data_IF_295410703793
#
_entry.id   IF_295410703793
#
_cell.length_a   1.000
_cell.length_b   1.000
_cell.length_c   1.000
_cell.angle_alpha   90.00
_cell.angle_beta   90.00
_cell.angle_gamma   90.00
#
_symmetry.space_group_name_H-M   'P 1'
#
loop_
_entity.id
_entity.type
_entity.pdbx_description
1 polymer ?
#
# COMPACT_ATOMS: atom_id res chain seq x y z
N UNK A 1 7.27 -5.29 -22.43
CA UNK A 1 8.43 -5.93 -21.69
C UNK A 1 7.23 -6.85 -20.39
N UNK A 2 6.66 -6.27 -19.43
CA UNK A 2 6.13 -6.81 -18.48
C UNK A 2 5.24 -8.11 -19.09
N UNK A 3 4.17 -8.28 -20.16
CA UNK A 3 3.66 -9.46 -20.57
C UNK A 3 4.56 -10.16 -20.99
N UNK A 4 5.51 -9.93 -21.70
CA UNK A 4 6.84 -11.17 -22.30
C UNK A 4 7.04 -12.09 -20.75
N UNK A 5 7.86 -11.18 -19.67
CA UNK A 5 7.87 -11.82 -18.40
C UNK A 5 6.74 -12.63 -17.91
N UNK A 6 5.70 -12.48 -17.94
CA UNK A 6 4.91 -13.11 -17.00
C UNK A 6 4.69 -14.13 -18.33
N UNK A 7 4.42 -14.02 -19.40
CA UNK A 7 4.47 -15.63 -19.90
C UNK A 7 5.50 -16.46 -20.23
N UNK A 8 6.85 -15.96 -20.07
CA UNK A 8 7.88 -16.23 -19.70
C UNK A 8 7.78 -17.37 -18.18
N UNK A 9 7.54 -16.43 -16.82
CA UNK A 9 7.37 -17.33 -15.54
C UNK A 9 6.74 -18.04 -15.59
N UNK A 10 5.39 -17.80 -16.30
CA UNK A 10 4.10 -18.51 -16.39
C UNK A 10 4.44 -19.98 -17.22
N UNK A 11 5.13 -19.61 -18.25
CA UNK A 11 5.57 -21.68 -19.02
C UNK A 11 6.45 -21.92 -18.17
N UNK A 12 7.42 -21.50 -17.05
CA UNK A 12 8.59 -22.17 -16.38
C UNK A 12 7.95 -22.02 -15.14
N UNK A 13 6.53 -22.00 -14.73
CA UNK A 13 5.78 -22.69 -13.49
C UNK A 13 5.34 -24.06 -14.17
N UNK A 14 4.56 -24.06 -15.57
CA UNK A 14 3.54 -24.81 -16.32
C UNK A 14 4.81 -26.02 -16.24
N UNK A 15 6.24 -25.94 -16.69
CA UNK A 15 7.03 -27.10 -16.89
C UNK A 15 8.00 -27.65 -15.30
N UNK A 16 7.80 -26.64 -14.12
CA UNK A 16 8.77 -27.49 -13.35
C UNK A 16 8.63 -28.75 -12.84
N UNK A 17 9.47 -29.13 -11.98
CA UNK A 17 9.01 -30.89 -11.88
C UNK A 17 8.10 -31.28 -10.64
N UNK A 18 7.75 -30.14 -10.17
CA UNK A 18 7.08 -30.42 -8.71
C UNK A 18 6.24 -29.30 -8.74
N UNK A 19 4.53 -30.22 -8.33
CA UNK A 19 4.06 -29.11 -8.90
C UNK A 19 3.45 -28.81 -10.02
N UNK A 20 3.49 -28.68 -11.42
CA UNK A 20 3.45 -27.79 -12.07
C UNK A 20 2.53 -27.24 -12.29
N UNK A 21 1.89 -26.19 -13.00
CA UNK A 21 0.94 -25.38 -13.12
C UNK A 21 0.65 -24.35 -14.02
N UNK A 22 -0.47 -24.85 -14.96
CA UNK A 22 -0.46 -23.94 -16.19
C UNK A 22 -1.10 -22.41 -16.07
N UNK A 23 -0.74 -21.82 -16.23
CA UNK A 23 -1.46 -20.24 -15.99
C UNK A 23 -2.13 -19.90 -17.41
N UNK A 24 -1.57 -20.26 -18.24
CA UNK A 24 -1.23 -20.03 -19.92
C UNK A 24 -1.70 -20.97 -20.57
N UNK A 25 -2.89 -21.16 -21.42
CA UNK A 25 -3.20 -21.94 -22.94
C UNK A 25 -1.98 -22.26 -23.41
N UNK A 26 -1.70 -23.46 -23.69
CA UNK A 26 -0.56 -23.99 -24.26
C UNK A 26 -0.50 -23.48 -26.18
N UNK A 27 -1.36 -22.79 -26.38
CA UNK A 27 -1.38 -22.03 -27.87
C UNK A 27 -1.18 -20.40 -27.58
N UNK A 28 -1.16 -19.83 -26.38
CA UNK A 28 -0.56 -18.58 -26.25
C UNK A 28 0.89 -18.73 -25.03
N UNK A 29 1.68 -19.73 -24.89
CA UNK A 29 2.31 -19.52 -24.31
C UNK A 29 3.99 -19.16 -24.41
N UNK A 30 4.69 -18.65 -24.19
CA UNK A 30 5.99 -18.24 -24.24
C UNK A 30 7.05 -18.76 -25.12
N UNK A 31 6.50 -20.39 -25.03
CA UNK A 31 7.22 -21.43 -26.02
C UNK A 31 6.98 -20.76 -27.70
N UNK A 32 5.48 -20.83 -27.88
CA UNK A 32 5.32 -20.36 -29.47
C UNK A 32 6.09 -19.16 -29.92
N UNK A 33 6.61 -18.08 -29.23
CA UNK A 33 7.80 -17.20 -29.88
C UNK A 33 9.32 -17.54 -30.09
N UNK A 34 9.77 -18.67 -29.33
CA UNK A 34 10.96 -19.05 -29.39
C UNK A 34 11.11 -19.90 -31.60
N UNK A 35 12.05 -19.45 -31.67
CA UNK A 35 12.45 -19.57 -32.98
C UNK A 35 11.69 -18.91 -34.42
N UNK A 36 10.69 -17.86 -33.72
CA UNK A 36 10.53 -16.96 -34.86
C UNK A 36 11.00 -15.80 -34.94
N UNK A 37 11.16 -15.36 -36.33
CA UNK A 37 11.58 -13.73 -36.30
C UNK A 37 10.63 -12.88 -37.21
N UNK A 38 11.39 -11.89 -37.47
CA UNK A 38 10.71 -10.96 -38.73
C UNK A 38 9.11 -10.41 -38.14
N UNK A 39 8.26 -10.39 -39.48
CA UNK A 39 6.88 -10.22 -39.16
C UNK A 39 5.93 -11.58 -38.13
N UNK A 40 6.57 -12.48 -38.49
CA UNK A 40 5.90 -13.70 -38.04
C UNK A 40 6.16 -13.34 -36.38
N UNK A 41 7.30 -13.10 -36.02
CA UNK A 41 7.35 -13.13 -34.70
C UNK A 41 6.15 -12.11 -33.93
N UNK A 42 6.26 -10.85 -34.74
CA UNK A 42 5.00 -9.65 -33.99
C UNK A 42 3.88 -10.38 -34.65
N UNK A 43 3.31 -11.23 -35.68
CA UNK A 43 2.16 -11.70 -35.53
C UNK A 43 2.05 -12.32 -34.76
N UNK A 44 2.96 -13.34 -34.57
CA UNK A 44 2.24 -14.25 -33.27
C UNK A 44 1.96 -13.71 -32.10
N UNK A 45 3.10 -12.76 -31.75
CA UNK A 45 2.87 -12.28 -30.47
C UNK A 45 1.76 -11.22 -30.02
N UNK A 46 1.66 -10.77 -31.06
CA UNK A 46 -0.02 -9.92 -31.20
C UNK A 46 -1.38 -10.61 -30.96
N UNK A 47 -1.08 -12.16 -31.32
CA UNK A 47 -2.29 -13.19 -31.78
C UNK A 47 -2.05 -13.54 -30.37
N UNK A 48 -0.87 -13.57 -29.59
CA UNK A 48 -1.28 -14.21 -28.49
C UNK A 48 -1.71 -13.07 -27.47
N UNK A 49 -1.53 -11.77 -27.37
CA UNK A 49 -1.93 -10.52 -26.47
C UNK A 49 -3.09 -10.85 -26.84
N UNK A 50 -4.15 -10.75 -28.09
CA UNK A 50 -5.55 -10.63 -28.50
C UNK A 50 -6.05 -12.26 -27.66
N UNK A 51 -5.47 -13.00 -27.98
CA UNK A 51 -6.05 -14.75 -27.62
C UNK A 51 -5.90 -14.57 -26.03
N UNK A 52 -5.37 -14.16 -25.28
CA UNK A 52 -5.41 -14.05 -23.83
C UNK A 52 -6.20 -12.97 -23.43
N UNK A 53 -6.52 -11.88 -24.00
CA UNK A 53 -7.31 -10.39 -23.92
C UNK A 53 -8.92 -11.42 -23.56
N UNK A 54 -9.07 -11.91 -24.53
CA UNK A 54 -10.58 -12.69 -25.12
C UNK A 54 -10.46 -14.08 -23.60
N UNK A 55 -9.80 -14.38 -22.79
CA UNK A 55 -9.95 -15.58 -21.85
C UNK A 55 -11.36 -14.91 -20.79
N UNK A 56 -11.83 -15.99 -20.30
CA UNK A 56 -12.72 -15.60 -19.10
C UNK A 56 -11.37 -15.14 -17.80
N UNK A 57 -12.44 -14.83 -16.89
CA UNK A 57 -11.25 -14.35 -15.57
C UNK A 57 -10.67 -13.23 -15.50
N UNK A 58 -9.34 -13.66 -14.36
CA UNK A 58 -8.25 -13.00 -14.62
C UNK A 58 -7.09 -12.61 -15.67
N UNK A 59 -6.87 -13.67 -16.17
CA UNK A 59 -6.46 -13.90 -17.35
C UNK A 59 -6.67 -12.82 -17.98
N UNK A 60 -7.82 -12.85 -18.73
CA UNK A 60 -8.31 -11.98 -19.81
C UNK A 60 -8.15 -10.66 -19.52
N UNK A 61 -8.60 -10.18 -18.09
CA UNK A 61 -8.46 -8.90 -17.21
C UNK A 61 -7.19 -8.41 -17.28
N UNK A 62 -6.39 -9.12 -17.50
CA UNK A 62 -5.00 -8.72 -16.93
C UNK A 62 -4.52 -8.19 -18.64
N UNK A 63 -4.82 -9.35 -19.49
CA UNK A 63 -4.46 -8.60 -21.09
C UNK A 63 -5.32 -7.84 -21.59
N UNK A 64 -6.94 -7.34 -20.81
CA UNK A 64 -7.68 -6.48 -21.58
C UNK A 64 -6.63 -5.36 -22.13
N UNK A 65 -7.11 -4.73 -23.85
CA UNK A 65 -6.21 -3.61 -24.17
C UNK A 65 -4.86 -3.94 -24.41
N UNK A 66 -4.16 -4.80 -23.59
CA UNK A 66 -2.76 -5.30 -23.88
C UNK A 66 -2.19 -4.95 -25.65
N UNK A 67 -1.35 -4.13 -25.92
CA UNK A 67 -0.76 -4.39 -26.77
C UNK A 67 0.70 -4.27 -27.81
N UNK A 68 1.40 -4.88 -28.50
CA UNK A 68 3.05 -4.79 -28.48
C UNK A 68 2.97 -2.88 -28.93
N UNK A 69 4.34 -2.93 -28.23
CA UNK A 69 4.87 -1.32 -28.19
C UNK A 69 6.23 -1.27 -28.47
N UNK A 70 6.84 -2.71 -29.09
CA UNK A 70 7.96 -2.69 -29.53
C UNK A 70 7.92 -2.71 -31.15
N UNK A 71 7.57 -1.98 -32.04
CA UNK A 71 7.69 -1.93 -33.23
C UNK A 71 9.05 -2.39 -34.37
N UNK A 72 9.81 -3.00 -33.74
CA UNK A 72 10.97 -3.36 -34.81
C UNK A 72 11.12 -4.99 -34.23
N UNK A 73 10.46 -5.77 -35.20
CA UNK A 73 10.97 -7.22 -34.91
C UNK A 73 11.91 -8.36 -34.14
N UNK A 74 13.03 -7.49 -35.11
CA UNK A 74 14.30 -7.20 -34.57
C UNK A 74 14.70 -7.12 -32.76
N UNK A 75 14.41 -5.99 -32.52
CA UNK A 75 14.47 -6.01 -31.04
C UNK A 75 13.22 -6.61 -30.51
N UNK A 76 12.55 -6.94 -30.54
CA UNK A 76 11.39 -7.92 -30.35
C UNK A 76 11.97 -9.06 -29.91
N UNK A 77 12.97 -9.74 -30.59
CA UNK A 77 13.82 -10.47 -30.97
C UNK A 77 14.72 -10.97 -29.69
N UNK A 78 15.70 -9.91 -30.11
CA UNK A 78 16.61 -9.66 -28.55
C UNK A 78 16.10 -9.85 -27.53
N UNK A 79 14.56 -8.99 -27.19
CA UNK A 79 14.15 -8.97 -25.78
C UNK A 79 14.05 -10.65 -25.58
N UNK A 80 12.87 -11.18 -26.27
CA UNK A 80 12.86 -12.52 -26.37
C UNK A 80 13.99 -13.77 -25.79
N UNK A 81 14.81 -13.38 -27.11
CA UNK A 81 15.86 -14.76 -26.17
C UNK A 81 17.37 -14.54 -26.19
N UNK A 82 17.97 -12.68 -26.03
CA UNK A 82 19.19 -12.35 -25.61
C UNK A 82 18.75 -12.04 -23.61
N UNK A 83 17.48 -11.34 -23.41
CA UNK A 83 17.67 -11.07 -22.06
C UNK A 83 16.14 -11.96 -21.65
N UNK A 84 15.27 -12.30 -22.22
CA UNK A 84 14.21 -13.28 -21.20
C UNK A 84 14.17 -14.72 -20.94
N UNK A 85 14.67 -15.14 -22.51
CA UNK A 85 14.64 -16.68 -22.04
C UNK A 85 16.44 -17.46 -21.60
N UNK A 86 17.06 -16.20 -21.79
CA UNK A 86 18.17 -17.04 -20.71
C UNK A 86 18.47 -16.98 -19.57
N UNK A 87 17.43 -16.31 -18.87
CA UNK A 87 17.51 -16.12 -17.53
C UNK A 87 16.23 -16.90 -16.93
N UNK A 88 16.30 -17.90 -15.92
CA UNK A 88 15.45 -18.78 -14.98
C UNK A 88 14.68 -17.67 -14.17
N UNK A 89 13.44 -16.99 -14.45
CA UNK A 89 12.63 -16.20 -13.44
C UNK A 89 12.05 -16.80 -12.54
N UNK A 90 12.03 -17.83 -12.30
CA UNK A 90 11.13 -18.96 -11.33
C UNK A 90 12.50 -19.69 -10.39
N UNK A 91 13.87 -19.65 -10.68
CA UNK A 91 14.57 -20.27 -10.10
C UNK A 91 14.62 -20.02 -8.80
N UNK A 92 14.93 -21.04 -7.57
CA UNK A 92 14.54 -20.66 -6.21
C UNK A 92 15.02 -20.07 -4.99
N UNK A 93 15.92 -19.20 -5.93
CA UNK A 93 16.77 -17.83 -5.21
C UNK A 93 15.58 -16.60 -5.35
N UNK A 94 14.08 -16.99 -5.01
CA UNK A 94 12.99 -16.32 -5.19
C UNK A 94 13.09 -14.75 -4.56
N UNK A 95 14.45 -14.25 -3.83
CA UNK A 95 14.64 -13.29 -3.33
C UNK A 95 15.30 -12.15 -4.17
N UNK A 96 15.95 -13.08 -5.35
CA UNK A 96 16.83 -11.61 -6.53
C UNK A 96 16.02 -11.82 -7.37
N UNK A 97 15.17 -12.48 -7.85
CA UNK A 97 14.49 -12.33 -9.36
C UNK A 97 13.29 -11.97 -9.16
N UNK A 98 12.89 -12.39 -8.37
CA UNK A 98 11.53 -11.58 -7.86
C UNK A 98 11.94 -10.09 -7.18
N UNK A 99 13.03 -10.06 -6.93
CA UNK A 99 13.20 -8.03 -6.95
C UNK A 99 13.29 -7.69 -7.88
N UNK A 100 13.80 -8.11 -8.83
CA UNK A 100 14.32 -7.77 -10.09
C UNK A 100 12.75 -7.47 -10.75
N UNK A 101 12.06 -8.40 -10.53
CA UNK A 101 10.76 -8.75 -11.40
C UNK A 101 9.60 -7.39 -11.13
N UNK A 102 9.61 -7.32 -9.46
CA UNK A 102 8.83 -6.28 -8.97
C UNK A 102 9.52 -5.48 -9.28
N UNK A 103 10.74 -5.09 -9.17
CA UNK A 103 11.54 -3.74 -9.82
C UNK A 103 11.07 -2.91 -11.01
N UNK A 104 10.66 -4.14 -11.97
CA UNK A 104 10.59 -4.43 -13.02
C UNK A 104 9.19 -3.36 -13.34
N UNK A 105 8.62 -3.92 -12.97
CA UNK A 105 6.73 -3.90 -12.50
C UNK A 105 6.75 -2.53 -11.97
N UNK A 106 7.57 -1.93 -11.14
CA UNK A 106 6.93 -0.91 -10.13
C UNK A 106 8.22 0.42 -11.54
N UNK A 107 9.08 0.44 -12.67
CA UNK A 107 9.19 1.17 -13.29
C UNK A 107 8.39 1.28 -14.03
N UNK A 108 7.80 0.23 -14.36
CA UNK A 108 7.00 0.26 -15.92
C UNK A 108 5.29 1.08 -15.28
N UNK A 109 4.97 1.06 -14.00
CA UNK A 109 3.76 1.45 -13.06
C UNK A 109 4.37 3.10 -13.04
N UNK A 110 5.46 3.74 -13.13
CA UNK A 110 5.93 4.87 -12.90
C UNK A 110 6.33 5.65 -13.93
N UNK A 111 6.16 5.04 -15.12
CA UNK A 111 6.49 5.50 -16.58
C UNK A 111 5.30 6.32 -17.24
N UNK A 112 3.66 6.51 -16.48
CA UNK A 112 3.16 7.37 -16.83
C UNK A 112 3.14 8.74 -15.78
N UNK A 113 3.17 9.50 -16.28
CA UNK A 113 3.42 11.40 -15.52
C UNK A 113 2.57 11.44 -14.50
N UNK A 114 1.65 10.74 -14.19
CA UNK A 114 0.30 10.40 -13.28
C UNK A 114 0.93 9.52 -12.28
N UNK A 115 1.45 8.66 -12.35
CA UNK A 115 1.97 7.60 -10.74
C UNK A 115 3.13 7.82 -10.33
N UNK A 116 3.80 8.96 -10.18
CA UNK A 116 4.74 9.88 -9.68
C UNK A 116 4.86 9.98 -8.06
N UNK A 117 3.41 9.92 -8.02
CA UNK A 117 2.98 10.02 -6.56
C UNK A 117 2.54 8.67 -5.77
N UNK A 118 2.73 7.73 -6.32
CA UNK A 118 3.10 6.43 -5.69
C UNK A 118 4.61 6.01 -5.10
N UNK A 119 4.40 5.90 -3.76
CA UNK A 119 5.42 5.41 -2.76
C UNK A 119 5.57 4.35 -2.70
N UNK A 120 6.48 3.35 -3.36
CA UNK A 120 6.90 2.49 -3.34
C UNK A 120 6.95 1.89 -1.32
N UNK A 121 6.83 0.91 -0.91
CA UNK A 121 7.71 0.51 0.46
C UNK A 121 8.47 -0.37 0.59
N UNK A 122 9.53 0.06 0.86
CA UNK A 122 10.76 -0.73 0.78
C UNK A 122 10.33 -2.28 1.37
N UNK A 123 10.79 -3.48 0.49
CA UNK A 123 10.41 -4.59 1.01
C UNK A 123 11.00 -5.10 2.34
N UNK A 124 12.04 -4.40 3.04
CA UNK A 124 12.74 -4.48 4.40
C UNK A 124 11.35 -4.44 5.09
N UNK A 125 10.37 -2.87 4.75
CA UNK A 125 9.92 -2.42 6.14
C UNK A 125 8.58 -3.32 5.70
N UNK A 126 8.30 -3.50 4.55
CA UNK A 126 6.57 -4.48 4.71
C UNK A 126 6.93 -5.90 5.21
N UNK A 127 8.51 -6.63 5.24
CA UNK A 127 8.57 -7.71 5.70
C UNK A 127 8.44 -7.86 7.57
N UNK A 128 9.22 -6.38 8.11
CA UNK A 128 8.68 -6.11 8.99
C UNK A 128 7.32 -5.85 9.54
N UNK A 129 6.57 -4.98 8.81
CA UNK A 129 5.10 -4.82 9.25
C UNK A 129 4.26 -6.02 9.14
N UNK A 130 4.93 -6.79 8.10
CA UNK A 130 4.21 -8.49 8.39
C UNK A 130 4.30 -9.33 9.72
N UNK A 131 5.79 -9.41 9.64
CA UNK A 131 6.31 -10.42 11.59
C UNK A 131 5.79 -9.29 12.43
N UNK A 132 5.61 -8.28 12.59
CA UNK A 132 4.73 -7.77 13.63
C UNK A 132 3.44 -7.93 13.66
N UNK A 133 2.94 -7.99 12.38
CA UNK A 133 1.41 -8.32 12.88
C UNK A 133 0.57 -9.68 12.57
N UNK A 134 1.63 -10.26 12.39
CA UNK A 134 1.80 -11.76 12.17
C UNK A 134 0.25 -12.27 11.75
N UNK A 135 -0.35 -12.17 9.82
CA UNK A 135 -1.43 -12.68 9.56
C UNK A 135 -1.00 -14.40 10.10
N UNK A 136 -2.16 -15.14 10.29
CA UNK A 136 -2.29 -16.22 10.29
C UNK A 136 -3.45 -16.84 9.24
N UNK A 137 -3.29 -18.05 9.08
CA UNK A 137 -4.37 -18.51 7.98
C UNK A 137 -5.73 -18.90 8.42
N UNK A 138 -6.36 -18.47 9.28
CA UNK A 138 -7.37 -17.77 9.76
C UNK A 138 -7.87 -16.61 9.32
N UNK A 139 -7.23 -15.72 9.02
CA UNK A 139 -7.31 -14.10 8.46
C UNK A 139 -7.53 -13.49 7.28
N UNK A 140 -8.50 -12.94 6.83
CA UNK A 140 -8.41 -12.16 5.34
C UNK A 140 -7.63 -10.52 5.91
N UNK A 141 -6.94 -10.85 4.58
CA UNK A 141 -5.40 -9.76 4.67
C UNK A 141 -5.89 -8.61 3.56
N UNK A 142 -6.50 -6.97 3.60
CA UNK A 142 -6.27 -6.43 2.48
C UNK A 142 -5.13 -5.22 2.64
N UNK A 143 -5.66 -4.80 1.37
CA UNK A 143 -4.79 -3.62 1.06
C UNK A 143 -5.27 -2.96 0.37
N UNK A 144 -5.95 -1.70 0.47
CA UNK A 144 -6.89 -0.83 -0.02
C UNK A 144 -6.09 0.32 -0.59
N UNK A 145 -4.76 0.46 -1.29
CA UNK A 145 -3.94 1.09 -1.68
C UNK A 145 -2.76 -0.18 -2.72
N UNK A 146 -2.95 -1.50 -2.81
CA UNK A 146 -1.97 -2.17 -2.89
C UNK A 146 -0.80 -2.00 -3.41
N UNK A 147 -0.50 -1.10 -4.55
CA UNK A 147 -0.02 -0.94 -5.58
C UNK A 147 0.23 -2.17 -6.00
N UNK A 148 1.66 -2.86 -6.68
CA UNK A 148 1.78 -4.17 -7.10
C UNK A 148 1.53 -5.47 -6.27
N UNK A 149 0.79 -5.51 -4.75
CA UNK A 149 0.47 -6.54 -4.25
C UNK A 149 1.66 -6.76 -3.22
N UNK A 150 2.69 -5.92 -2.90
CA UNK A 150 3.93 -6.01 -2.35
C UNK A 150 3.43 -6.74 -0.33
N UNK A 151 2.50 -6.02 0.03
CA UNK A 151 2.06 -6.47 1.62
C UNK A 151 0.98 -7.35 0.94
N UNK A 152 0.03 -8.05 0.33
CA UNK A 152 -0.21 -8.75 -0.06
C UNK A 152 0.67 -10.52 0.21
N UNK A 153 1.78 -10.54 -0.88
CA UNK A 153 2.81 -11.50 -1.41
C UNK A 153 3.50 -11.80 0.27
N UNK A 154 4.01 -10.79 0.53
CA UNK A 154 4.49 -10.94 2.17
C UNK A 154 3.89 -11.41 3.07
N UNK A 155 2.51 -11.65 3.35
CA UNK A 155 1.48 -11.42 4.11
C UNK A 155 1.27 -13.02 3.67
N UNK A 156 0.93 -13.48 2.50
CA UNK A 156 1.06 -15.00 1.86
C UNK A 156 2.33 -15.57 2.52
N UNK A 157 3.75 -14.90 1.76
CA UNK A 157 4.46 -15.84 1.88
C UNK A 157 4.99 -15.94 3.80
N UNK A 158 4.88 -15.09 4.57
CA UNK A 158 4.37 -15.61 6.16
C UNK A 158 3.75 -16.71 6.42
N UNK A 159 2.39 -16.59 5.73
CA UNK A 159 1.49 -17.63 6.56
C UNK A 159 1.94 -19.30 5.43
N UNK A 160 2.23 -19.44 4.57
CA UNK A 160 3.01 -20.34 3.31
C UNK A 160 4.31 -21.03 4.51
N UNK A 161 4.40 -20.25 5.26
CA UNK A 161 5.82 -21.37 6.01
C UNK A 161 5.39 -22.68 6.64
N UNK A 162 3.82 -22.66 7.15
CA UNK A 162 3.40 -23.40 7.86
C UNK A 162 2.64 -24.57 6.92
N UNK A 163 2.51 -24.18 5.66
CA UNK A 163 1.38 -24.63 5.17
C UNK A 163 1.39 -26.35 4.50
N UNK A 164 2.13 -26.90 4.92
CA UNK A 164 2.62 -28.74 5.74
C UNK A 164 1.85 -29.32 6.08
N UNK A 165 1.30 -28.14 7.20
CA UNK A 165 0.13 -28.60 8.07
C UNK A 165 -1.12 -28.12 7.78
N UNK A 166 -1.34 -27.22 6.81
CA UNK A 166 -3.02 -27.27 6.20
C UNK A 166 -3.91 -28.15 5.81
N UNK A 167 -4.80 -27.89 6.15
CA UNK A 167 -6.38 -28.70 5.74
C UNK A 167 -6.30 -28.30 3.84
N UNK A 168 -6.83 -29.17 3.53
CA UNK A 168 -7.76 -28.64 1.69
C UNK A 168 -8.44 -27.48 1.98
N UNK A 169 -9.08 -27.32 3.01
CA UNK A 169 -9.89 -25.69 2.93
C UNK A 169 -9.13 -25.04 3.18
N UNK A 170 -8.13 -25.05 3.88
CA UNK A 170 -7.18 -24.04 4.33
C UNK A 170 -6.55 -23.56 3.11
N UNK A 171 -5.79 -24.49 2.40
CA UNK A 171 -5.05 -24.30 1.09
C UNK A 171 -5.54 -23.16 0.04
N UNK A 172 -7.04 -23.86 0.30
CA UNK A 172 -7.74 -23.31 -0.83
C UNK A 172 -8.03 -21.64 -0.86
N UNK A 173 -8.56 -21.57 0.96
CA UNK A 173 -8.72 -20.32 1.74
C UNK A 173 -7.48 -19.52 0.97
N UNK A 174 -6.20 -20.04 1.83
CA UNK A 174 -4.92 -19.29 1.56
C UNK A 174 -4.70 -18.97 -0.10
N UNK A 175 -4.99 -19.86 -0.65
CA UNK A 175 -5.11 -19.67 -2.40
C UNK A 175 -5.92 -18.52 -2.75
N UNK A 176 -7.07 -18.75 -2.41
CA UNK A 176 -8.26 -17.67 -3.35
C UNK A 176 -9.46 -16.57 -2.34
N UNK A 177 -8.87 -16.48 -1.24
CA UNK A 177 -10.13 -15.62 -0.19
C UNK A 177 -8.83 -14.89 1.01
N UNK A 178 -7.51 -15.87 0.87
CA UNK A 178 -6.60 -14.89 2.05
C UNK A 178 -5.96 -13.53 2.16
N UNK A 179 -6.08 -13.21 0.60
CA UNK A 179 -5.70 -11.75 0.42
C UNK A 179 -6.68 -11.12 -0.89
N UNK A 180 -6.95 -10.13 0.14
CA UNK A 180 -7.75 -9.03 -1.03
C UNK A 180 -6.84 -7.71 -1.47
N UNK A 181 -6.71 -7.20 -2.64
CA UNK A 181 -6.10 -6.10 -3.03
C UNK A 181 -7.12 -4.55 -3.43
N UNK A 182 -7.15 -3.73 -3.55
CA UNK A 182 -7.54 -2.33 -4.12
C UNK A 182 -6.55 -1.55 -4.51
N UNK A 183 -6.76 -1.08 -5.89
CA UNK A 183 -5.79 -0.14 -6.86
C UNK A 183 -7.38 0.88 -8.00
N UNK A 184 -6.58 1.97 -7.79
CA UNK A 184 -7.41 2.66 -8.30
C UNK A 184 -6.99 2.78 -9.55
N UNK A 185 -5.46 2.77 -10.08
CA UNK A 185 -4.78 2.35 -11.37
C UNK A 185 -5.00 0.85 -12.09
N UNK A 186 -5.36 1.29 -13.29
CA UNK A 186 -5.58 -0.24 -14.04
C UNK A 186 -4.44 -0.65 -14.50
N UNK A 187 -3.36 -0.10 -14.03
CA UNK A 187 -1.89 -0.70 -15.06
C UNK A 187 -1.39 -1.39 -13.36
N UNK A 188 -1.36 -0.60 -12.47
CA UNK A 188 -1.30 -1.12 -11.34
C UNK A 188 -2.03 -2.46 -10.88
N UNK A 189 -3.06 -2.40 -11.33
CA UNK A 189 -4.26 -3.77 -10.68
C UNK A 189 -3.65 -4.75 -11.40
N UNK A 190 -3.54 -4.67 -12.64
CA UNK A 190 -3.44 -5.21 -13.45
C UNK A 190 -1.82 -6.20 -13.18
N UNK A 191 -0.54 -5.22 -12.71
CA UNK A 191 0.33 -5.59 -12.40
C UNK A 191 0.46 -6.65 -11.03
N UNK A 192 -0.71 -6.05 -9.94
CA UNK A 192 -0.84 -6.86 -9.01
C UNK A 192 -1.19 -8.34 -9.26
N UNK A 193 -2.52 -8.18 -9.93
CA UNK A 193 -3.03 -9.29 -10.61
C UNK A 193 -1.90 -10.71 -11.36
N UNK A 194 -1.27 -9.75 -12.09
CA UNK A 194 0.33 -11.18 -12.12
C UNK A 194 1.12 -11.14 -11.67
N UNK A 195 1.07 -10.13 -10.50
CA UNK A 195 2.33 -10.70 -9.63
C UNK A 195 1.70 -11.84 -8.44
N UNK A 196 0.39 -11.63 -8.08
CA UNK A 196 0.02 -12.89 -7.09
C UNK A 196 -0.62 -14.48 -8.21
N UNK A 197 -0.77 -14.01 -9.28
CA UNK A 197 -1.21 -15.34 -9.83
C UNK A 197 0.48 -16.21 -9.89
N UNK A 198 1.65 -15.24 -10.87
CA UNK A 198 3.09 -15.85 -10.53
C UNK A 198 3.21 -16.38 -9.31
N UNK A 199 2.84 -15.51 -7.98
CA UNK A 199 3.02 -16.56 -6.42
C UNK A 199 2.05 -17.76 -6.02
N UNK A 200 0.51 -17.77 -7.09
CA UNK A 200 0.24 -19.17 -6.67
C UNK A 200 -1.41 -18.85 -6.12
N UNK A 201 -1.48 -17.68 -5.76
CA UNK A 201 -2.85 -17.01 -5.33
C UNK A 201 -3.57 -16.63 -6.77
N UNK A 202 -4.94 -16.53 -6.54
CA UNK A 202 -5.82 -17.10 -7.21
C UNK A 202 -5.88 -17.95 -7.83
N UNK A 203 -7.06 -17.82 -9.00
CA UNK A 203 -7.48 -19.18 -10.40
C UNK A 203 -7.47 -18.07 -11.51
N UNK A 204 -6.99 -18.74 -12.32
CA UNK A 204 -7.20 -18.26 -13.98
C UNK A 204 -8.53 -17.78 -14.08
N UNK A 205 -9.75 -18.92 -13.57
CA UNK A 205 -11.03 -18.78 -13.57
C UNK A 205 -11.68 -18.52 -12.72
N UNK A 206 -11.06 -17.96 -11.60
CA UNK A 206 -11.79 -17.44 -10.07
C UNK A 206 -12.40 -16.16 -10.33
N UNK A 207 -12.79 -15.56 -9.16
CA UNK A 207 -12.94 -14.27 -8.66
C UNK A 207 -11.31 -13.26 -8.33
N UNK A 208 -11.51 -12.37 -9.03
CA UNK A 208 -9.95 -11.35 -9.31
C UNK A 208 -9.83 -11.14 -7.09
N UNK A 209 -8.21 -11.35 -7.35
CA UNK A 209 -8.13 -10.70 -5.47
C UNK A 209 -7.78 -9.69 -5.76
N UNK A 210 -7.66 -8.76 -6.97
CA UNK A 210 -7.32 -7.27 -7.07
C UNK A 210 -8.69 -6.72 -7.66
N UNK A 211 -9.27 -5.40 -7.14
CA UNK A 211 -10.69 -5.05 -7.09
C UNK A 211 -9.86 -3.62 -7.74
N UNK A 212 -9.87 -3.40 -9.14
CA UNK A 212 -9.72 -1.40 -9.72
C UNK A 212 -11.28 -0.91 -9.65
N UNK A 213 -10.58 -0.37 -8.58
CA UNK A 213 -11.81 1.10 -8.11
C UNK A 213 -10.94 1.93 -7.31
N UNK A 214 -11.57 3.26 -6.43
CA UNK A 214 -10.97 3.80 -5.89
C UNK A 214 -11.93 3.39 -4.57
N UNK A 215 -11.07 3.26 -3.61
CA UNK A 215 -11.19 2.48 -2.32
C UNK A 215 -12.34 3.56 -1.66
N UNK A 216 -11.74 5.19 -1.64
CA UNK A 216 -12.38 5.82 -0.73
C UNK A 216 -14.15 6.22 -1.43
N UNK A 217 -14.63 5.80 -2.21
CA UNK A 217 -15.99 6.16 -2.84
C UNK A 217 -17.12 5.41 -2.06
N UNK A 218 -16.67 4.40 -1.76
CA UNK A 218 -17.76 3.84 -1.20
C UNK A 218 -17.56 2.65 0.19
N UNK A 219 -18.08 2.48 1.54
CA UNK A 219 -17.65 1.03 2.24
C UNK A 219 -18.16 -0.14 1.37
N UNK A 220 -17.10 -0.82 1.27
CA UNK A 220 -17.15 -2.05 0.33
C UNK A 220 -18.40 -3.25 1.05
N UNK A 221 -18.58 -3.45 2.37
CA UNK A 221 -19.49 -4.33 2.47
C UNK A 221 -18.82 -5.15 3.70
N UNK A 222 -17.55 -5.35 3.05
CA UNK A 222 -16.93 -6.69 3.42
C UNK A 222 -16.38 -6.06 4.31
N UNK A 223 -15.41 -6.95 5.48
CA UNK A 223 -14.47 -6.50 6.90
C UNK A 223 -13.17 -7.71 6.70
N UNK A 224 -12.45 -7.02 7.04
CA UNK A 224 -10.66 -7.99 7.38
C UNK A 224 -10.70 -7.98 8.86
N UNK A 225 -10.10 -9.24 8.69
CA UNK A 225 -9.20 -9.00 10.05
C UNK A 225 -7.77 -8.73 10.50
N UNK A 226 -7.25 -8.48 9.08
CA UNK A 226 -5.96 -7.61 9.00
C UNK A 226 -6.05 -6.47 7.83
N UNK A 227 -5.34 -5.59 8.22
CA UNK A 227 -5.25 -4.67 7.19
C UNK A 227 -3.95 -4.03 6.96
N UNK A 228 -3.10 -3.85 6.11
CA UNK A 228 -1.75 -3.82 5.77
C UNK A 228 -1.50 -2.56 4.49
N UNK A 229 -1.16 -1.50 4.71
CA UNK A 229 -1.44 -0.04 3.74
C UNK A 229 -0.50 0.30 3.71
N UNK A 230 0.22 0.83 2.48
CA UNK A 230 1.18 2.12 2.67
C UNK A 230 0.14 3.38 1.67
N UNK A 231 -0.82 3.76 2.18
CA UNK A 231 -1.95 4.68 1.17
C UNK A 231 -1.11 5.78 0.30
N UNK A 232 -1.38 6.08 -0.55
CA UNK A 232 -0.76 7.36 -1.65
C UNK A 232 -0.31 8.80 -0.77
N UNK A 233 0.61 8.95 -0.59
CA UNK A 233 0.65 10.40 0.12
C UNK A 233 0.40 11.68 -1.11
N UNK A 234 0.01 12.92 -0.82
CA UNK A 234 -0.30 14.00 -1.25
C UNK A 234 -1.79 14.44 -1.42
N UNK A 235 -1.88 15.65 -1.83
CA UNK A 235 -3.71 16.46 -1.86
C UNK A 235 -4.19 15.83 -3.24
N UNK A 236 -3.56 15.13 -4.36
CA UNK A 236 -4.22 15.21 -5.51
C UNK A 236 -5.58 14.15 -4.98
N UNK A 237 -6.84 14.37 -5.58
CA UNK A 237 -7.95 14.23 -5.42
C UNK A 237 -7.71 12.56 -6.36
N UNK A 238 -8.17 11.52 -5.96
CA UNK A 238 -8.88 10.52 -6.72
C UNK A 238 -9.30 10.14 -8.04
N UNK A 239 -9.90 11.38 -8.40
CA UNK A 239 -10.97 12.09 -9.84
C UNK A 239 -10.12 12.04 -11.12
N UNK A 240 -8.42 11.82 -10.58
CA UNK A 240 -7.88 12.29 -12.05
C UNK A 240 -8.50 11.19 -13.62
N UNK A 241 -9.19 10.52 -13.10
CA UNK A 241 -9.35 9.46 -14.70
C UNK A 241 -10.63 9.61 -14.84
N UNK A 242 -11.23 10.92 -14.45
CA UNK A 242 -12.22 11.52 -15.22
C UNK A 242 -12.62 12.77 -15.44
N UNK A 243 -11.73 13.66 -16.08
CA UNK A 243 -12.06 14.95 -16.63
C UNK A 243 -12.63 16.08 -16.39
N UNK A 244 -13.76 15.75 -15.08
CA UNK A 244 -14.29 17.21 -14.46
C UNK A 244 -12.66 17.55 -12.98
N UNK A 245 -12.51 18.69 -13.11
CA UNK A 245 -11.98 19.60 -12.38
C UNK A 245 -12.54 19.63 -10.92
N UNK A 246 -12.58 18.89 -9.82
CA UNK A 246 -12.99 19.24 -8.76
C UNK A 246 -11.12 18.51 -7.87
N UNK A 247 -10.68 19.50 -8.00
CA UNK A 247 -9.25 19.01 -7.38
C UNK A 247 -9.12 19.58 -5.89
N UNK A 248 -9.70 18.47 -4.40
CA UNK A 248 -9.70 19.59 -3.62
C UNK A 248 -11.41 18.56 -2.70
N UNK A 249 -12.66 18.30 -3.11
CA UNK A 249 -13.51 18.17 -2.96
C UNK A 249 -13.16 17.29 -2.20
N UNK A 250 -13.81 17.77 -0.67
CA UNK A 250 -13.97 16.82 0.77
C UNK A 250 -14.88 15.26 0.76
N UNK A 251 -14.69 14.64 0.84
CA UNK A 251 -14.96 13.14 0.70
C UNK A 251 -16.11 13.17 1.98
N UNK A 252 -17.27 12.83 1.36
CA UNK A 252 -18.62 12.99 2.63
C UNK A 252 -19.26 11.49 2.15
N UNK A 253 -19.16 10.29 3.77
CA UNK A 253 -19.42 9.02 3.84
C UNK A 253 -19.89 8.85 4.79
N UNK A 254 -20.97 8.10 5.01
CA UNK A 254 -21.85 8.24 6.20
C UNK A 254 -20.45 6.94 7.75
N UNK A 255 -20.39 6.23 6.77
CA UNK A 255 -19.17 5.70 8.24
C UNK A 255 -17.72 6.75 8.18
N UNK A 256 -17.64 7.38 7.41
CA UNK A 256 -16.38 8.20 7.88
C UNK A 256 -16.65 9.06 9.16
N UNK A 257 -15.80 9.56 10.06
CA UNK A 257 -15.99 10.41 11.32
C UNK A 257 -16.14 12.00 10.89
N UNK A 258 -15.54 12.62 10.17
CA UNK A 258 -15.03 13.69 9.61
C UNK A 258 -15.12 14.02 8.08
N UNK A 259 -15.79 15.14 7.68
CA UNK A 259 -15.36 15.07 6.46
C UNK A 259 -14.32 15.99 5.85
N UNK A 260 -13.16 15.53 5.45
CA UNK A 260 -11.86 16.54 4.89
C UNK A 260 -11.93 16.21 3.46
N UNK A 261 -11.09 16.95 2.57
CA UNK A 261 -10.21 16.97 1.52
C UNK A 261 -8.96 16.43 1.62
N UNK A 262 -8.09 16.15 2.98
CA UNK A 262 -7.41 15.33 2.89
C UNK A 262 -7.19 13.47 2.71
N UNK A 263 -6.55 13.24 1.82
CA UNK A 263 -6.28 11.87 1.40
C UNK A 263 -6.19 10.80 2.43
N UNK A 264 -4.82 10.94 3.32
CA UNK A 264 -4.45 10.50 4.15
C UNK A 264 -5.12 9.86 5.40
N UNK A 265 -5.90 11.10 5.62
CA UNK A 265 -7.01 11.00 7.09
C UNK A 265 -8.57 10.25 6.31
N UNK A 266 -8.46 10.33 5.11
CA UNK A 266 -9.72 9.87 4.05
C UNK A 266 -9.43 8.35 4.22
N UNK A 267 -8.16 8.04 4.35
CA UNK A 267 -7.40 6.47 3.99
C UNK A 267 -7.35 5.73 5.59
N UNK A 268 -6.86 6.77 6.19
CA UNK A 268 -7.06 6.13 7.94
C UNK A 268 -8.82 5.97 8.03
N UNK A 269 -9.31 6.75 7.88
CA UNK A 269 -11.07 6.41 8.12
C UNK A 269 -12.03 5.35 7.38
N UNK A 270 -11.08 5.17 5.79
CA UNK A 270 -11.33 3.80 5.61
C UNK A 270 -10.59 2.48 6.06
N UNK A 271 -9.66 2.76 6.63
CA UNK A 271 -9.06 1.74 6.85
C UNK A 271 -9.65 1.13 8.52
N UNK A 272 -10.07 1.95 9.07
CA UNK A 272 -11.16 2.38 10.45
C UNK A 272 -12.47 1.57 10.12
N UNK A 273 -12.91 1.93 8.99
CA UNK A 273 -14.04 1.16 8.86
C UNK A 273 -14.10 -0.16 8.32
N UNK A 274 -13.25 -0.32 7.06
CA UNK A 274 -13.42 -2.00 6.67
C UNK A 274 -12.69 -2.82 8.08
N UNK A 275 -12.15 -2.59 8.92
CA UNK A 275 -11.11 -3.25 9.68
C UNK A 275 -12.11 -3.98 10.61
N UNK A 276 -11.93 -5.57 10.80
CA UNK A 276 -13.28 -5.96 11.46
C UNK A 276 -12.78 -5.74 12.72
N UNK A 277 -13.82 -5.92 13.79
CA UNK A 277 -13.70 -6.05 15.05
C UNK A 277 -12.93 -7.10 15.55
N UNK A 278 -11.75 -7.01 17.00
CA UNK A 278 -10.52 -7.55 16.89
C UNK A 278 -10.14 -7.83 15.89
N UNK A 279 -9.64 -7.61 14.70
CA UNK A 279 -9.03 -6.98 13.55
C UNK A 279 -8.00 -6.22 13.87
N UNK A 280 -6.58 -5.68 13.56
CA UNK A 280 -5.26 -5.51 13.58
C UNK A 280 -5.01 -4.69 12.03
N UNK A 281 -4.04 -3.26 12.30
CA UNK A 281 -3.79 -2.79 11.71
C UNK A 281 -2.44 -2.36 11.76
N UNK A 282 -1.76 -2.40 10.50
CA UNK A 282 -0.52 -1.95 10.06
C UNK A 282 -0.47 -0.75 8.79
N UNK A 283 -0.25 0.60 9.15
CA UNK A 283 -0.59 1.55 8.17
C UNK A 283 0.63 2.66 8.14
N UNK A 284 0.76 2.92 7.24
CA UNK A 284 2.38 3.80 6.39
C UNK A 284 1.59 4.98 6.10
N UNK A 285 1.81 5.77 7.44
CA UNK A 285 1.30 7.58 6.94
C UNK A 285 2.14 8.62 7.35
N UNK A 286 1.66 9.50 6.49
CA UNK A 286 3.28 10.80 6.65
C UNK A 286 2.86 11.73 8.08
N UNK A 287 3.92 12.42 8.60
CA UNK A 287 3.73 13.32 9.48
C UNK A 287 2.92 14.08 10.03
N UNK A 288 2.24 14.47 9.21
CA UNK A 288 1.25 15.43 9.29
C UNK A 288 0.26 14.63 9.74
N UNK A 289 -0.24 13.78 10.04
CA UNK A 289 -1.41 13.00 10.31
C UNK A 289 -0.84 13.00 11.75
N UNK A 290 0.30 13.09 12.33
CA UNK A 290 0.40 13.02 13.49
C UNK A 290 0.09 14.23 14.55
N UNK A 291 0.02 15.55 13.63
CA UNK A 291 -0.08 16.91 14.83
C UNK A 291 -0.75 17.77 13.64
N UNK A 292 -1.70 17.59 12.81
CA UNK A 292 -2.33 18.16 12.13
C UNK A 292 -3.88 18.99 12.90
N UNK A 293 -4.32 19.66 13.31
CA UNK A 293 -5.48 19.93 13.52
C UNK A 293 -6.77 19.76 13.26
N UNK A 294 -8.00 20.42 13.66
CA UNK A 294 -9.52 19.79 13.27
C UNK A 294 -9.46 18.50 12.89
N UNK A 295 -9.75 18.20 11.33
CA UNK A 295 -9.85 16.33 11.27
C UNK A 295 -8.70 15.73 11.82
N UNK A 296 -7.57 15.99 11.70
CA UNK A 296 -6.49 15.16 12.29
C UNK A 296 -6.72 15.08 13.71
N UNK A 297 -6.87 15.52 14.42
CA UNK A 297 -7.18 15.45 16.25
C UNK A 297 -8.29 14.47 16.46
N UNK A 298 -9.55 15.00 16.20
CA UNK A 298 -10.87 13.85 16.18
C UNK A 298 -10.38 12.45 15.65
N UNK A 299 -9.63 12.32 14.49
CA UNK A 299 -9.17 11.03 14.11
C UNK A 299 -8.17 10.43 15.16
N UNK A 300 -7.35 11.35 15.66
CA UNK A 300 -5.88 10.63 16.72
C UNK A 300 -6.93 10.29 18.29
N UNK A 301 -7.90 11.36 18.50
CA UNK A 301 -8.86 10.94 19.40
C UNK A 301 -9.53 10.11 19.11
N UNK A 302 -9.96 9.23 18.45
CA UNK A 302 -10.80 8.40 18.19
C UNK A 302 -9.65 6.86 18.12
N UNK A 303 -8.72 7.03 17.50
CA UNK A 303 -7.83 6.09 17.62
C UNK A 303 -7.51 5.85 18.96
N UNK A 304 -6.93 6.97 19.77
CA UNK A 304 -6.66 6.55 21.27
C UNK A 304 -7.43 6.32 22.13
N UNK A 305 -8.94 6.34 21.55
CA UNK A 305 -10.18 5.97 22.55
C UNK A 305 -10.75 4.88 22.07
N UNK A 306 -11.37 4.62 21.22
CA UNK A 306 -11.99 3.37 20.46
C UNK A 306 -11.46 2.36 20.08
N UNK A 307 -9.86 2.54 19.70
CA UNK A 307 -8.87 1.46 19.25
C UNK A 307 -8.25 1.44 20.49
N UNK A 308 -7.20 0.11 20.23
CA UNK A 308 -5.97 0.09 21.14
C UNK A 308 -4.51 0.24 19.79
N UNK A 309 -4.60 1.50 19.76
CA UNK A 309 -3.41 2.14 19.01
C UNK A 309 -1.75 1.94 20.16
N UNK A 310 -1.24 0.99 19.88
CA UNK A 310 -0.55 0.55 20.73
C UNK A 310 1.08 0.73 20.31
N UNK A 311 1.29 0.97 18.95
CA UNK A 311 2.52 1.06 18.82
C UNK A 311 2.70 1.86 17.35
N UNK A 312 3.92 3.02 17.46
CA UNK A 312 4.07 3.85 16.27
C UNK A 312 5.46 3.51 16.05
N UNK A 313 5.83 3.32 14.83
CA UNK A 313 7.24 3.54 14.15
C UNK A 313 7.50 4.54 13.78
N UNK A 314 8.74 5.20 13.75
CA UNK A 314 8.90 6.42 13.01
C UNK A 314 10.04 6.27 12.04
N UNK A 315 9.76 6.50 11.05
CA UNK A 315 10.44 6.06 9.84
C UNK A 315 11.35 7.04 9.64
N UNK A 316 12.54 6.65 9.03
CA UNK A 316 13.74 7.68 8.63
C UNK A 316 13.50 7.88 7.41
N UNK A 317 14.27 9.34 6.79
CA UNK A 317 13.99 9.53 5.54
C UNK A 317 15.08 9.23 4.66
N UNK A 318 14.54 9.31 3.31
CA UNK A 318 15.69 8.65 2.05
C UNK A 318 15.43 7.19 2.10
N UNK A 319 14.30 6.42 2.74
CA UNK A 319 13.80 5.34 2.03
C UNK A 319 12.45 4.80 1.16
N UNK A 320 12.00 6.44 1.08
CA UNK A 320 11.15 5.84 0.03
C UNK A 320 11.61 6.83 -1.68
N UNK A 321 11.04 7.24 -2.70
CA UNK A 321 11.51 7.40 -3.68
C UNK A 321 11.44 8.99 -3.76
N UNK A 322 10.32 9.60 -3.25
CA UNK A 322 10.19 10.56 -2.98
C UNK A 322 11.12 11.45 -1.86
N UNK A 323 11.96 12.07 -2.08
CA UNK A 323 13.07 12.64 -1.14
C UNK A 323 12.31 13.65 -0.32
N UNK A 324 12.84 13.34 1.28
CA UNK A 324 12.13 14.51 2.18
C UNK A 324 11.26 13.78 3.32
N UNK A 325 10.43 12.83 2.80
CA UNK A 325 9.40 12.20 3.11
C UNK A 325 10.05 11.82 4.51
N UNK A 326 8.57 12.41 5.11
CA UNK A 326 8.91 11.64 6.77
C UNK A 326 7.72 10.91 6.87
N UNK A 327 7.84 9.89 7.15
CA UNK A 327 6.85 8.69 7.43
C UNK A 327 6.48 8.00 8.77
N UNK A 328 5.67 7.71 9.02
CA UNK A 328 5.14 6.33 10.52
C UNK A 328 4.78 5.12 10.16
N UNK A 329 5.11 4.29 10.87
CA UNK A 329 3.42 2.83 10.82
C UNK A 329 2.99 2.60 11.92
N UNK A 330 1.76 3.46 11.78
CA UNK A 330 0.83 3.06 12.58
C UNK A 330 0.34 1.52 13.15
N UNK A 331 0.49 0.93 14.39
CA UNK A 331 -0.02 -0.30 14.41
C UNK A 331 -1.40 -0.66 15.60
N UNK A 332 -2.41 -0.68 15.24
CA UNK A 332 -3.30 -0.72 15.93
C UNK A 332 -4.62 -1.90 15.71
N UNK A 333 -5.34 -2.24 17.22
CA UNK A 333 -6.53 -3.24 16.74
C UNK A 333 -7.61 -2.72 17.14
N UNK A 334 -8.38 -3.06 16.09
CA UNK A 334 -10.46 -2.45 16.50
C UNK A 334 -10.77 -3.33 17.63
N UNK A 335 -11.43 -2.65 18.68
CA UNK A 335 -12.24 -3.23 19.55
C UNK A 335 -13.34 -2.89 19.34
N UNK A 336 -14.14 -4.05 20.52
CA UNK A 336 -15.77 -3.59 20.44
C UNK A 336 -15.56 -2.69 21.41
N UNK A 337 -16.90 -1.71 21.63
CA UNK A 337 -17.05 -0.31 21.91
C UNK A 337 -17.38 -0.27 23.64
N UNK A 338 -16.63 0.74 24.32
CA UNK A 338 -16.31 0.50 25.63
C UNK A 338 -16.33 1.52 26.49
N UNK A 339 -16.97 1.65 27.47
CA UNK A 339 -16.53 3.13 28.21
C UNK A 339 -15.12 3.97 28.66
N UNK A 340 -13.79 2.46 28.82
CA UNK A 340 -13.12 3.13 28.68
C UNK A 340 -11.92 2.75 27.52
N UNK A 341 -11.14 3.95 27.11
CA UNK A 341 -10.59 4.09 26.53
C UNK A 341 -9.36 2.60 26.16
N UNK A 342 -9.36 2.33 25.16
CA UNK A 342 -8.54 0.97 24.91
C UNK A 342 -7.16 0.97 25.11
N UNK A 343 -6.63 2.38 24.27
CA UNK A 343 -5.20 2.78 24.41
C UNK A 343 -4.66 2.67 25.66
N UNK A 344 -3.64 2.13 26.51
CA UNK A 344 -3.40 2.67 27.90
C UNK A 344 -2.51 3.07 27.57
N UNK A 345 -1.40 2.95 26.92
CA UNK A 345 -0.16 3.19 26.74
C UNK A 345 0.47 3.06 24.87
N UNK A 346 0.77 4.16 24.51
CA UNK A 346 1.65 4.07 23.05
C UNK A 346 2.88 3.96 23.54
N UNK A 347 3.49 2.88 22.38
CA UNK A 347 5.00 2.81 22.47
C UNK A 347 5.02 3.43 21.12
N UNK A 348 6.26 3.94 21.28
CA UNK A 348 7.08 4.42 19.76
C UNK A 348 8.38 4.29 19.74
N UNK A 349 8.88 4.02 18.30
CA UNK A 349 10.23 3.78 18.42
C UNK A 349 10.63 4.59 17.40
N UNK A 350 12.07 4.84 17.68
CA UNK A 350 12.38 6.03 17.06
C UNK A 350 13.53 5.56 15.74
N UNK A 351 13.12 5.05 14.75
CA UNK A 351 14.28 4.51 13.59
C UNK A 351 14.77 5.73 12.79
N UNK A 352 14.21 7.10 13.04
CA UNK A 352 15.04 8.55 12.43
C UNK A 352 15.86 8.91 12.99
N UNK A 353 15.77 9.35 14.23
CA UNK A 353 17.01 9.67 14.62
C UNK A 353 18.09 9.15 14.50
N UNK A 354 19.21 9.77 13.82
CA UNK A 354 21.02 9.80 13.89
C UNK A 354 20.63 8.24 12.96
N UNK A 355 19.76 8.49 12.14
CA UNK A 355 19.76 7.25 10.85
C UNK A 355 19.49 8.03 9.41
N UNK A 356 20.42 7.45 8.39
CA UNK A 356 20.69 8.13 7.36
C UNK A 356 20.56 7.03 5.96
N UNK A 357 19.34 6.91 5.79
CA UNK A 357 19.48 6.11 4.71
C UNK A 357 19.07 6.63 3.26
N UNK A 358 19.60 6.09 2.11
CA UNK A 358 19.29 6.04 0.54
C UNK A 358 18.73 5.24 -0.08
N UNK A 359 18.19 5.20 -1.12
CA UNK A 359 17.27 4.69 -2.14
C UNK A 359 18.71 3.45 -3.25
N UNK A 360 19.86 4.15 -2.97
CA UNK A 360 21.22 3.28 -3.77
C UNK A 360 22.15 2.98 -2.67
N UNK A 361 23.03 3.66 -2.12
CA UNK A 361 23.82 4.01 -1.48
C UNK A 361 24.42 3.29 -0.53
N UNK A 362 22.91 3.41 0.72
CA UNK A 362 22.74 3.04 1.77
C UNK A 362 21.31 2.47 2.25
N UNK A 363 20.77 1.76 1.32
CA UNK A 363 19.04 0.80 1.31
C UNK A 363 19.12 0.48 3.05
N UNK A 364 17.52 0.95 3.04
CA UNK A 364 17.08 0.25 4.48
C UNK A 364 17.01 -1.49 4.07
N UNK A 365 17.82 -2.02 5.10
CA UNK A 365 17.55 -3.57 5.16
C UNK A 365 16.45 -4.00 6.22
N UNK A 366 16.39 -5.17 5.94
CA UNK A 366 15.47 -6.05 7.24
C UNK A 366 16.34 -5.60 8.56
N UNK A 367 17.67 -6.20 8.90
CA UNK A 367 18.39 -6.03 9.68
C UNK A 367 18.32 -4.63 10.56
N UNK A 368 18.00 -4.09 9.81
CA UNK A 368 17.81 -2.45 10.47
C UNK A 368 16.68 -1.85 10.86
N UNK A 369 15.71 -3.28 11.24
CA UNK A 369 14.78 -3.05 11.82
C UNK A 369 14.29 -3.86 13.06
N UNK A 370 15.53 -5.26 13.15
CA UNK A 370 15.44 -6.37 13.68
C UNK A 370 15.35 -5.27 15.28
N UNK A 371 16.16 -4.89 15.47
CA UNK A 371 16.05 -3.55 17.00
C UNK A 371 14.32 -3.65 17.47
N UNK A 372 13.73 -2.48 16.24
CA UNK A 372 12.20 -2.52 16.01
C UNK A 372 11.03 -3.78 16.73
N UNK A 373 11.60 -4.89 15.91
CA UNK A 373 11.10 -6.28 16.18
C UNK A 373 11.07 -6.75 17.28
N UNK A 374 12.09 -7.17 17.69
CA UNK A 374 12.72 -7.44 19.10
C UNK A 374 11.94 -6.75 20.66
N UNK A 375 11.81 -5.49 19.92
CA UNK A 375 11.19 -4.73 21.04
C UNK A 375 9.92 -4.87 21.12
N UNK A 376 8.96 -4.96 19.70
CA UNK A 376 7.81 -4.98 19.50
C UNK A 376 7.36 -6.29 20.12
N UNK A 377 7.89 -7.53 20.31
CA UNK A 377 7.77 -8.47 20.95
C UNK A 377 6.36 -9.29 20.09
N UNK A 378 6.55 -9.93 18.69
CA UNK A 378 5.50 -10.14 18.20
C UNK A 378 4.84 -11.70 19.01
N UNK A 379 3.83 -11.81 18.94
CA UNK A 379 2.88 -12.73 19.60
C UNK A 379 3.00 -12.57 21.15
N UNK A 380 3.49 -11.72 21.88
CA UNK A 380 3.79 -11.76 23.45
C UNK A 380 2.98 -10.67 24.16
N UNK A 381 2.45 -10.38 25.12
CA UNK A 381 1.72 -9.66 25.94
C UNK A 381 2.54 -8.51 25.75
N UNK A 382 2.01 -6.92 25.44
CA UNK A 382 2.48 -5.85 25.44
C UNK A 382 3.00 -5.47 26.61
N UNK A 383 2.54 -5.95 27.92
CA UNK A 383 2.59 -5.40 29.65
C UNK A 383 4.31 -6.18 29.56
N UNK A 384 4.92 -6.94 28.98
CA UNK A 384 6.45 -7.17 28.99
C UNK A 384 7.39 -6.37 28.03
N UNK A 385 6.93 -5.51 27.30
CA UNK A 385 7.95 -4.50 26.68
C UNK A 385 8.36 -3.80 27.68
N UNK A 386 9.73 -3.80 27.41
CA UNK A 386 10.91 -2.61 28.15
C UNK A 386 11.33 -1.41 27.30
N UNK A 387 11.18 -0.22 27.74
CA UNK A 387 12.08 0.70 27.12
C UNK A 387 13.36 -0.01 27.24
N UNK A 388 13.28 1.19 25.95
CA UNK A 388 15.44 1.63 25.60
C UNK A 388 15.24 2.46 24.97
N UNK A 389 16.69 2.94 24.56
CA UNK A 389 16.66 4.49 24.19
C UNK A 389 15.91 5.04 23.19
N UNK A 390 15.89 3.71 21.69
CA UNK A 390 14.54 4.18 20.91
C UNK A 390 13.48 3.81 20.86
N UNK A 391 13.18 3.25 22.30
CA UNK A 391 11.76 2.87 22.38
C UNK A 391 11.40 3.07 23.92
N UNK A 392 10.07 4.29 23.61
CA UNK A 392 9.90 4.77 24.98
C UNK A 392 8.03 4.39 24.49
N UNK A 393 7.30 4.80 26.25
CA UNK A 393 5.63 4.23 26.14
C UNK A 393 5.38 5.43 26.55
N UNK A 394 3.90 6.17 26.26
CA UNK A 394 3.31 6.93 26.88
C UNK A 394 1.91 6.77 27.08
N UNK A 395 1.49 6.96 28.54
CA UNK A 395 -0.06 6.58 28.68
C UNK A 395 -0.95 7.80 28.10
N UNK A 396 -2.27 6.98 27.63
CA UNK A 396 -3.01 7.36 27.51
C UNK A 396 -3.45 8.98 27.99
N UNK A 397 -3.50 9.69 29.14
CA UNK A 397 -3.54 11.06 29.77
C UNK A 397 -2.32 11.35 29.31
N UNK A 398 -1.25 10.92 29.41
CA UNK A 398 0.01 11.91 28.69
C UNK A 398 -0.43 12.51 27.36
N UNK A 399 -1.03 11.48 26.85
CA UNK A 399 -1.55 11.60 25.13
C UNK A 399 -2.46 12.67 24.57
N UNK A 400 -3.29 12.43 25.83
CA UNK A 400 -4.46 13.40 25.35
C UNK A 400 -4.44 14.60 25.86
N UNK A 401 -3.99 14.95 26.70
CA UNK A 401 -3.55 16.09 26.82
C UNK A 401 -2.48 16.69 26.68
N UNK A 402 -1.85 16.37 25.27
CA UNK A 402 -0.73 17.14 24.73
C UNK A 402 -1.75 18.25 23.87
N UNK A 403 -1.32 19.64 23.60
CA UNK A 403 -2.23 20.13 22.58
C UNK A 403 -2.81 19.41 21.19
N UNK A 404 -3.85 19.53 20.86
CA UNK A 404 -4.24 18.88 19.57
C UNK A 404 -3.97 17.35 19.27
N UNK A 405 -4.02 16.58 20.42
CA UNK A 405 -3.68 15.37 20.80
C UNK A 405 -2.30 15.07 19.48
N UNK A 406 -1.29 15.44 19.88
CA UNK A 406 0.03 15.72 18.92
C UNK A 406 0.85 14.62 19.28
N UNK A 407 0.61 13.41 18.47
CA UNK A 407 1.61 12.30 18.62
C UNK A 407 3.17 12.26 17.80
N UNK A 408 3.50 13.41 17.39
CA UNK A 408 4.57 14.18 16.73
C UNK A 408 5.87 14.14 18.02
N UNK A 409 6.13 12.82 18.62
CA UNK A 409 7.20 12.94 20.20
C UNK A 409 8.36 12.63 19.99
N UNK A 410 9.35 13.72 19.88
CA UNK A 410 10.88 13.05 19.92
C UNK A 410 11.40 13.04 21.68
N UNK A 411 12.48 12.51 21.86
CA UNK A 411 13.27 12.44 22.97
C UNK A 411 14.64 12.29 22.62
N UNK A 412 14.92 11.53 21.20
CA UNK A 412 16.57 11.52 21.05
C UNK A 412 17.01 13.28 20.54
N UNK A 413 18.21 13.30 20.84
CA UNK A 413 18.82 13.95 20.67
C UNK A 413 19.50 14.01 19.12
N UNK A 414 19.18 14.59 18.13
CA UNK A 414 19.50 14.63 16.65
C UNK A 414 21.03 15.51 16.94
N UNK A 415 22.03 14.24 16.88
CA UNK A 415 23.78 14.62 16.65
C UNK A 415 23.69 15.45 15.33
N UNK A 416 23.38 14.54 14.13
CA UNK A 416 23.48 15.22 12.74
C UNK A 416 23.69 16.53 12.72
N UNK A 417 24.72 17.45 12.26
CA UNK A 417 24.65 18.29 11.58
C UNK A 417 23.02 18.60 10.38
N UNK A 418 22.59 19.60 10.69
CA UNK A 418 21.39 19.66 9.63
C UNK A 418 22.04 19.70 8.42
N UNK A 419 22.24 18.26 7.44
CA UNK A 419 22.58 18.76 6.22
C UNK A 419 22.21 19.23 5.22
N UNK A 420 22.36 20.49 5.03
CA UNK A 420 22.02 21.26 4.64
C UNK A 420 22.00 20.70 2.79
N UNK A 421 22.96 19.64 2.45
CA UNK A 421 22.91 19.09 1.34
C UNK A 421 21.71 17.96 1.27
N UNK A 422 21.29 17.95 2.12
CA UNK A 422 19.89 16.54 1.89
C UNK A 422 18.49 17.61 1.93
N UNK A 423 18.27 18.98 2.21
CA UNK A 423 17.07 20.08 1.92
C UNK A 423 16.75 19.72 0.26
N UNK A 424 15.09 19.63 0.16
CA UNK A 424 15.07 19.23 -1.63
C UNK A 424 15.30 21.15 -1.90
N UNK A 425 15.79 21.28 -3.35
CA UNK A 425 15.86 22.61 -4.40
C UNK A 425 15.19 23.33 -3.69
N UNK A 426 15.37 24.51 -3.24
CA UNK A 426 14.61 25.80 -2.91
C UNK A 426 13.42 26.00 -3.47
N UNK A 427 13.24 25.42 -5.04
CA UNK A 427 11.91 25.46 -5.74
C UNK A 427 11.39 24.00 -5.23
N UNK A 428 11.59 23.16 -4.89
CA UNK A 428 10.74 22.18 -4.43
C UNK A 428 10.08 22.65 -3.22
N UNK A 429 10.74 22.94 -2.26
CA UNK A 429 10.36 23.46 -0.96
C UNK A 429 9.64 24.66 -1.12
N UNK A 430 9.66 25.36 -1.98
CA UNK A 430 8.60 26.60 -2.23
C UNK A 430 7.22 26.15 -2.59
N UNK A 431 7.33 24.88 -3.49
CA UNK A 431 5.95 24.30 -4.31
C UNK A 431 5.48 24.16 -3.24
N UNK A 432 5.93 22.94 -1.78
CA UNK A 432 5.17 22.25 -0.98
C UNK A 432 4.82 23.38 -0.47
N UNK A 433 4.88 24.46 0.07
CA UNK A 433 4.62 25.79 0.93
C UNK A 433 3.87 26.48 0.30
N UNK A 434 3.25 26.30 -1.11
CA UNK A 434 2.57 27.11 -2.01
C UNK A 434 1.39 26.00 -1.85
N UNK A 435 1.72 24.72 -2.09
CA UNK A 435 0.29 23.58 -1.72
C UNK A 435 0.18 23.81 -0.67
N UNK A 436 0.74 24.17 0.50
CA UNK A 436 0.10 24.03 1.68
C UNK A 436 -0.34 25.11 2.47
N UNK A 437 -0.36 26.39 1.58
CA UNK A 437 -0.53 27.18 1.64
C UNK A 437 -2.28 27.31 1.09
N UNK A 438 -2.01 26.97 -0.23
CA UNK A 438 -3.13 26.79 -0.95
C UNK A 438 -4.18 25.64 -0.52
N UNK A 439 -3.79 24.59 -0.01
CA UNK A 439 -4.95 23.69 0.80
C UNK A 439 -5.36 24.64 2.28
N UNK A 440 -4.63 25.23 2.54
CA UNK A 440 -4.93 26.52 4.00
C UNK A 440 -6.73 27.23 3.72
N UNK A 441 -5.83 27.85 2.57
CA UNK A 441 -7.09 28.50 1.60
C UNK A 441 -8.17 28.10 1.58
N UNK A 442 -8.10 26.83 0.58
CA UNK A 442 -9.61 26.07 0.49
C UNK A 442 -10.04 25.76 2.00
N UNK A 443 -9.14 25.62 3.19
CA UNK A 443 -10.10 25.28 4.01
C UNK A 443 -11.06 26.60 4.68
N UNK A 444 -10.43 27.48 4.74
CA UNK A 444 -11.10 28.71 5.04
C UNK A 444 -12.14 29.35 4.26
N UNK A 445 -11.91 29.10 2.97
CA UNK A 445 -13.27 29.21 1.92
C UNK A 445 -14.33 28.12 1.92
N UNK A 446 -14.59 26.83 2.84
CA UNK A 446 -15.16 26.04 3.08
C UNK A 446 -15.82 26.56 4.42
N UNK A 447 -15.01 27.32 5.30
CA UNK A 447 -15.58 27.52 6.51
C UNK A 447 -16.40 28.83 6.16
N UNK A 448 -15.81 30.20 5.52
CA UNK A 448 -16.34 30.84 5.15
C UNK A 448 -17.81 30.37 4.57
N UNK A 449 -17.83 29.84 3.56
CA UNK A 449 -18.93 29.37 2.62
C UNK A 449 -19.95 28.71 3.74
N UNK A 450 -19.85 27.94 5.14
CA UNK A 450 -20.22 27.29 5.60
C UNK A 450 -20.89 28.62 6.50
N UNK A 451 -20.19 29.60 6.96
CA UNK A 451 -20.64 30.55 8.25
C UNK A 451 -21.77 31.51 6.82
N UNK A 452 -21.67 32.23 5.90
CA UNK A 452 -22.47 32.10 5.16
C UNK A 452 -24.03 31.67 4.74
N UNK A 453 -23.49 30.44 4.23
CA UNK A 453 -24.86 29.63 4.47
C UNK A 453 -25.80 29.42 5.69
N UNK A 454 -25.57 29.48 6.76
CA UNK A 454 -26.26 29.31 8.22
C UNK A 454 -26.14 31.03 8.22
N UNK A 455 -25.71 32.39 7.70
CA UNK A 455 -26.10 33.59 7.95
C UNK A 455 -27.67 33.48 7.07
N UNK A 456 -27.42 32.76 6.25
CA UNK A 456 -28.38 33.16 5.49
C UNK A 456 -29.94 32.34 5.77
N UNK A 457 -29.92 31.56 6.46
CA UNK A 457 -31.11 30.75 7.41
C UNK A 457 -31.94 31.27 7.59
N UNK A 458 -33.73 32.03 7.41
CA UNK A 458 -33.96 32.67 8.02
C UNK A 458 -34.54 32.27 9.45
N UNK A 459 -34.58 33.39 10.71
CA UNK A 459 -35.18 33.13 11.97
C UNK A 459 -36.51 32.23 11.90
N UNK A 460 -36.52 31.04 12.78
CA UNK A 460 -37.91 30.71 12.69
C UNK A 460 -38.41 31.59 13.46
N UNK A 461 -39.88 31.88 12.27
CA UNK A 461 -40.69 32.71 13.13
C UNK A 461 -41.14 32.38 14.36
N UNK A 462 -41.08 33.24 15.01
CA UNK A 462 -41.57 33.30 16.80
C UNK A 462 -43.13 32.89 16.90
N UNK A 463 -43.41 31.60 17.48
CA UNK A 463 -44.75 31.46 17.68
C UNK A 463 -45.68 32.65 18.09
N UNK A 464 -47.05 32.86 17.74
CA UNK A 464 -47.49 34.17 17.27
C UNK A 464 -48.76 33.37 18.74
N UNK A 465 -48.41 34.73 19.86
CA UNK A 465 -49.30 34.26 21.38
C UNK A 465 -50.78 34.30 21.06
#
# INVERSE_FOLDING_TARGET
MTYLLFLKMAEERATRPLNPERLVPDEFSSHQLLGLSGEVLEDTYNHILRGLASQPGVLGAVYRGAQNKISNPSHLKTLIVDYIDKENWSAADADVNGDAYEELLERSAGDTKSTADQYFTPRALIQAMVEVVQPTIDDRVVDPACGTGGFLLAAHAHVSRDAAGFTPPQREHLRTRFVTGVDIGATTSRLASMNLLLHGLGSISGDALIDQRDALIADPGDRWSVVLANPPFGRSSSTDIGGSADDGAAIYRQDFLVTTSNKQLNFLQHIIAILDINGRAGVVLPDNVLFEGGAGETLRRKLLTAFDFHTLLRLPTGIFYKPGVKANVLFFDKRPAAEQPWTRRLWVYDLRTNKHFTLKKNPLRREDLDDFVASYLPGKARDKRAESERWKSFTYDKLIARDKVNLDITWLRDESPEEADNLPAPEVIAREIVEDLTAALVEFEAVAAALEARAAEPEPDAPDE
#
